data_IF_586564553147
#
_entry.id   IF_586564553147
#
_cell.length_a   1.000
_cell.length_b   1.000
_cell.length_c   1.000
_cell.angle_alpha   90.00
_cell.angle_beta   90.00
_cell.angle_gamma   90.00
#
_symmetry.space_group_name_H-M   'P 1'
#
loop_
_entity.id
_entity.type
_entity.pdbx_description
1 polymer ?
#
# COMPACT_ATOMS: atom_id res chain seq x y z
N UNK A 1 19.69 7.30 -6.54
CA UNK A 1 19.07 8.33 -6.75
C UNK A 1 18.39 9.13 -5.60
N UNK A 2 17.47 8.26 -4.80
CA UNK A 2 17.08 8.77 -3.73
C UNK A 2 17.58 8.67 -2.63
N UNK A 3 18.51 7.68 -2.73
CA UNK A 3 19.95 7.33 -2.16
C UNK A 3 20.26 8.75 -1.68
N UNK A 4 20.82 9.07 -3.00
CA UNK A 4 22.07 9.95 -3.20
C UNK A 4 20.96 11.42 -2.71
N UNK A 5 20.10 11.25 -2.69
CA UNK A 5 19.50 12.59 -2.44
C UNK A 5 19.19 12.53 -1.00
N UNK A 6 18.40 11.78 -0.65
CA UNK A 6 18.90 11.52 1.06
C UNK A 6 20.02 11.98 1.44
N UNK A 7 21.44 11.36 1.30
CA UNK A 7 22.49 11.25 1.74
C UNK A 7 22.90 12.90 1.73
N UNK A 8 22.49 13.80 0.65
CA UNK A 8 22.78 15.05 0.09
C UNK A 8 21.93 16.11 1.18
N UNK A 9 20.52 16.12 1.42
CA UNK A 9 19.70 16.34 2.08
C UNK A 9 19.69 16.15 3.63
N UNK A 10 20.53 15.18 3.95
CA UNK A 10 20.48 14.48 5.61
C UNK A 10 21.41 13.94 5.50
N UNK A 11 22.73 13.90 5.75
CA UNK A 11 24.14 13.82 5.77
C UNK A 11 23.93 12.52 6.16
N UNK A 12 23.19 11.63 6.25
CA UNK A 12 23.01 10.03 7.31
C UNK A 12 22.94 9.11 6.12
N UNK A 13 24.05 7.84 6.15
CA UNK A 13 23.89 6.81 5.48
C UNK A 13 22.58 5.85 6.21
N UNK A 14 21.95 5.43 4.86
CA UNK A 14 21.05 4.71 5.02
C UNK A 14 20.77 3.30 5.12
N UNK A 15 20.80 2.64 5.73
CA UNK A 15 20.26 1.54 5.93
C UNK A 15 19.91 0.48 4.79
N UNK A 16 20.38 -0.12 4.59
CA UNK A 16 19.60 -1.15 3.07
C UNK A 16 18.15 -1.28 3.90
N UNK A 17 18.35 -1.83 5.43
CA UNK A 17 16.76 -2.12 5.58
C UNK A 17 15.84 -1.02 6.10
N UNK A 18 16.57 0.03 5.99
CA UNK A 18 15.61 1.56 6.35
C UNK A 18 15.04 1.42 4.89
N UNK A 19 15.18 1.29 3.86
CA UNK A 19 14.53 1.52 2.43
C UNK A 19 12.85 1.00 2.49
N UNK A 20 12.39 0.53 3.82
CA UNK A 20 10.64 0.47 3.92
C UNK A 20 10.45 1.96 3.24
N UNK A 21 9.50 2.18 2.16
CA UNK A 21 9.07 3.30 1.64
C UNK A 21 8.61 4.09 2.57
N UNK A 22 7.21 3.50 3.48
CA UNK A 22 6.67 4.05 4.49
C UNK A 22 7.88 4.98 5.60
N UNK A 23 9.35 4.60 5.92
CA UNK A 23 10.34 4.72 6.35
C UNK A 23 10.96 6.42 5.69
N UNK A 24 10.93 6.04 4.61
CA UNK A 24 11.23 7.48 3.15
C UNK A 24 9.86 8.41 3.82
N UNK A 25 8.76 8.06 3.80
CA UNK A 25 7.81 8.59 3.64
C UNK A 25 7.53 9.77 5.05
N UNK A 26 8.45 8.85 6.56
CA UNK A 26 8.30 9.58 7.87
C UNK A 26 9.43 10.52 7.68
N UNK A 27 10.76 9.67 7.12
CA UNK A 27 12.09 10.68 6.95
C UNK A 27 11.47 12.21 6.03
N UNK A 28 10.57 12.18 5.40
CA UNK A 28 10.18 13.17 4.60
C UNK A 28 9.20 14.35 5.07
N UNK A 29 8.30 13.84 5.86
CA UNK A 29 7.94 14.07 6.89
C UNK A 29 7.74 15.31 8.00
N UNK A 30 9.11 14.81 8.59
CA UNK A 30 9.53 16.12 8.85
C UNK A 30 9.85 17.38 8.69
N UNK A 31 9.79 17.82 7.01
CA UNK A 31 10.16 19.05 6.72
C UNK A 31 8.64 19.50 6.45
N UNK A 32 7.67 19.25 6.84
CA UNK A 32 5.94 19.13 6.58
C UNK A 32 5.71 19.47 8.15
N UNK A 33 4.75 20.18 8.92
CA UNK A 33 3.81 20.87 9.83
C UNK A 33 2.91 19.75 9.91
N UNK A 34 1.81 19.65 9.22
CA UNK A 34 0.87 18.87 8.45
C UNK A 34 0.81 17.46 7.45
N UNK A 35 0.71 16.31 7.77
CA UNK A 35 0.83 15.47 6.77
C UNK A 35 -0.14 14.33 7.06
N UNK A 36 -0.73 13.79 6.37
CA UNK A 36 -1.55 12.91 5.92
C UNK A 36 -1.51 11.45 5.00
N UNK A 37 -1.35 10.44 5.53
CA UNK A 37 -1.04 9.05 5.55
C UNK A 37 -2.15 8.15 5.52
N UNK A 38 -2.43 7.51 3.96
CA UNK A 38 -3.81 6.97 3.39
C UNK A 38 -3.72 5.96 3.35
N UNK A 39 -3.90 4.91 3.90
CA UNK A 39 -4.10 3.31 3.48
C UNK A 39 -5.72 2.63 3.51
N UNK A 40 -5.65 1.59 2.91
CA UNK A 40 -7.06 0.89 2.89
C UNK A 40 -6.80 -0.46 3.81
N UNK A 41 -5.74 -1.01 4.30
CA UNK A 41 -5.60 -1.62 5.49
C UNK A 41 -5.28 -1.14 7.09
N UNK A 42 -6.03 -1.32 8.41
CA UNK A 42 -5.43 -0.92 9.73
C UNK A 42 -4.14 -1.28 10.02
N UNK A 43 -3.80 -2.09 9.43
CA UNK A 43 -2.34 -3.14 10.12
C UNK A 43 -1.58 -2.51 9.45
N UNK A 44 -1.52 -1.65 8.41
CA UNK A 44 -0.87 -0.78 7.61
C UNK A 44 -0.65 0.64 8.22
N UNK A 45 -1.90 1.44 8.52
CA UNK A 45 -1.70 2.52 9.14
C UNK A 45 -0.90 2.55 10.67
N UNK A 46 -1.26 1.69 11.42
CA UNK A 46 -0.39 1.21 12.84
C UNK A 46 0.60 1.14 12.56
N UNK A 47 1.61 0.04 11.26
CA UNK A 47 2.80 0.16 11.02
C UNK A 47 3.42 1.24 10.26
N UNK A 48 2.31 1.92 9.82
CA UNK A 48 3.21 3.36 9.44
C UNK A 48 3.30 4.09 10.58
N UNK A 49 2.39 4.21 11.27
CA UNK A 49 2.17 5.09 12.74
C UNK A 49 3.37 4.79 13.50
N UNK A 50 3.49 3.49 13.69
CA UNK A 50 4.94 2.92 14.62
C UNK A 50 6.53 3.50 13.87
N UNK A 51 6.62 3.13 12.29
CA UNK A 51 7.53 4.02 11.80
C UNK A 51 7.96 5.50 11.90
N UNK A 52 6.91 6.14 11.98
CA UNK A 52 7.02 7.70 11.63
C UNK A 52 7.13 8.57 13.37
N UNK A 53 6.45 7.35 14.11
CA UNK A 53 6.65 7.56 15.51
C UNK A 53 8.77 7.51 15.97
N UNK A 54 8.79 6.43 15.55
CA UNK A 54 10.45 6.11 15.43
C UNK A 54 11.48 7.55 14.59
N UNK A 55 10.88 7.55 13.48
CA UNK A 55 11.46 8.80 12.79
C UNK A 55 11.25 10.12 13.31
N UNK A 56 10.33 10.56 13.33
CA UNK A 56 9.89 11.99 14.07
C UNK A 56 9.73 11.85 15.84
N UNK A 57 10.64 10.96 16.15
CA UNK A 57 10.22 10.92 18.04
C UNK A 57 9.26 11.59 18.45
N UNK A 58 8.07 10.97 18.05
CA UNK A 58 6.57 12.41 18.60
C UNK A 58 5.48 11.47 18.61
N UNK A 59 4.56 11.91 19.38
CA UNK A 59 3.60 11.09 19.71
C UNK A 59 2.29 12.46 18.91
N UNK A 60 2.57 12.90 18.39
CA UNK A 60 1.87 14.16 17.97
C UNK A 60 0.68 13.99 16.33
N UNK A 61 0.16 12.60 16.88
CA UNK A 61 -0.22 11.60 15.58
C UNK A 61 -1.86 11.00 16.01
N UNK A 62 -2.34 11.04 15.58
CA UNK A 62 -4.02 10.81 15.69
C UNK A 62 -4.40 9.60 14.21
N UNK A 63 -5.71 8.82 14.66
CA UNK A 63 -6.27 7.88 13.46
C UNK A 63 -7.37 8.74 13.15
N UNK A 64 -7.87 8.86 11.25
CA UNK A 64 -9.26 8.64 10.95
C UNK A 64 -9.91 7.58 10.65
N UNK A 65 -10.30 6.52 11.34
CA UNK A 65 -10.87 5.49 10.96
C UNK A 65 -12.16 5.36 11.38
N UNK A 66 -13.00 4.05 10.81
CA UNK A 66 -13.82 3.57 11.37
C UNK A 66 -14.60 5.13 12.62
N UNK A 67 -14.82 4.78 13.59
CA UNK A 67 -15.37 5.52 14.75
C UNK A 67 -14.00 6.57 14.89
N UNK A 68 -12.58 6.41 15.03
CA UNK A 68 -11.61 7.08 15.45
C UNK A 68 -11.79 8.61 14.38
N UNK A 69 -12.09 9.50 14.87
CA UNK A 69 -11.75 10.73 14.18
C UNK A 69 -11.07 12.29 14.99
N UNK A 70 -9.52 11.48 14.98
CA UNK A 70 -8.82 12.50 15.33
C UNK A 70 -8.98 13.74 13.96
N UNK A 71 -8.72 14.79 14.36
CA UNK A 71 -8.00 16.15 13.16
C UNK A 71 -7.49 16.59 13.73
N UNK A 72 -6.86 17.02 15.54
CA UNK A 72 -6.39 17.73 15.89
C UNK A 72 -4.19 17.55 16.03
N UNK A 73 -4.45 16.68 15.80
CA UNK A 73 -2.96 16.25 15.33
C UNK A 73 -2.53 16.52 14.35
N UNK A 74 -0.86 16.50 14.02
CA UNK A 74 0.00 17.07 13.16
C UNK A 74 0.04 15.74 12.08
N UNK A 75 0.43 14.91 12.24
CA UNK A 75 0.13 13.57 11.57
C UNK A 75 -1.27 12.71 11.77
N UNK A 76 -1.71 12.28 10.50
CA UNK A 76 -3.20 12.15 10.62
C UNK A 76 -3.04 10.38 10.06
N UNK A 77 -3.10 9.42 10.47
CA UNK A 77 -3.60 8.09 9.46
C UNK A 77 -5.04 8.21 9.81
N UNK A 78 -5.02 8.03 8.04
CA UNK A 78 -6.46 8.48 7.65
C UNK A 78 -6.78 6.33 6.70
N UNK A 79 -8.01 5.85 7.25
CA UNK A 79 -8.37 5.00 6.30
C UNK A 79 -8.96 5.19 4.97
N UNK A 80 -8.94 4.77 3.99
CA UNK A 80 -9.84 5.34 2.67
C UNK A 80 -11.15 5.17 2.68
N UNK A 81 -11.46 3.54 3.30
CA UNK A 81 -12.89 3.49 3.37
C UNK A 81 -13.81 4.37 4.47
N UNK A 82 -13.07 5.20 5.39
CA UNK A 82 -13.68 6.33 6.00
C UNK A 82 -13.87 7.35 4.99
N UNK A 83 -12.14 7.75 5.31
CA UNK A 83 -12.19 9.60 4.77
C UNK A 83 -12.78 9.43 3.36
N UNK A 84 -12.46 8.56 2.55
CA UNK A 84 -12.98 8.75 1.11
C UNK A 84 -14.57 9.11 0.88
N UNK A 85 -15.40 8.90 2.04
CA UNK A 85 -16.69 9.47 1.67
C UNK A 85 -16.79 10.82 1.61
N UNK A 86 -17.57 11.30 1.28
CA UNK A 86 -18.08 12.56 0.61
C UNK A 86 -18.43 13.69 2.21
N UNK A 87 -18.90 13.17 3.14
CA UNK A 87 -19.18 13.71 4.42
C UNK A 87 -17.88 13.72 4.83
N UNK A 88 -16.80 13.68 4.77
CA UNK A 88 -15.54 13.68 5.55
C UNK A 88 -14.78 14.59 4.82
N UNK A 89 -14.67 14.84 3.45
CA UNK A 89 -14.42 15.77 2.87
C UNK A 89 -15.02 17.01 2.64
N UNK A 90 -14.57 17.36 3.90
CA UNK A 90 -15.08 19.05 3.87
C UNK A 90 -14.33 19.86 5.02
N UNK A 91 -14.57 21.55 5.02
CA UNK A 91 -13.74 21.69 5.83
C UNK A 91 -14.14 22.31 6.91
N UNK A 92 -15.37 21.14 7.69
CA UNK A 92 -15.87 20.79 8.90
C UNK A 92 -14.60 20.16 9.04
N UNK A 93 -13.92 19.45 8.80
CA UNK A 93 -12.88 18.09 8.97
C UNK A 93 -11.81 18.72 8.89
N UNK A 94 -11.50 18.82 7.45
CA UNK A 94 -10.01 19.20 7.04
C UNK A 94 -10.08 20.27 5.42
N UNK A 95 -9.55 21.57 5.67
CA UNK A 95 -9.48 22.39 4.27
C UNK A 95 -9.05 21.44 3.23
N UNK A 96 -9.33 22.13 1.62
CA UNK A 96 -8.00 21.30 1.35
C UNK A 96 -6.83 21.71 0.86
N UNK A 97 -6.31 22.29 1.54
CA UNK A 97 -4.98 23.06 1.81
C UNK A 97 -4.64 22.27 3.50
N UNK A 98 -5.47 21.46 4.07
CA UNK A 98 -4.71 21.30 5.34
C UNK A 98 -3.51 21.03 5.93
N UNK A 99 -3.27 19.89 4.83
CA UNK A 99 -2.33 18.99 4.80
C UNK A 99 -0.68 19.43 3.72
N UNK A 100 0.29 19.79 4.09
CA UNK A 100 1.45 20.05 3.35
C UNK A 100 1.67 19.00 2.59
N UNK A 101 1.65 17.85 3.04
CA UNK A 101 2.25 16.40 2.75
C UNK A 101 1.58 15.19 2.56
N UNK A 102 0.92 14.39 1.94
CA UNK A 102 -0.23 13.36 1.76
C UNK A 102 0.53 12.44 0.88
N UNK A 103 0.67 11.26 1.90
CA UNK A 103 1.30 9.87 1.46
C UNK A 103 0.10 9.37 1.04
N UNK A 104 -0.09 8.40 -0.34
CA UNK A 104 -0.71 7.78 -0.79
C UNK A 104 -0.71 6.16 -0.74
N UNK A 105 -0.40 5.20 0.31
CA UNK A 105 -0.45 3.99 -0.14
C UNK A 105 -1.00 3.12 -0.83
N UNK A 106 -0.84 1.89 -1.26
CA UNK A 106 -1.17 1.44 -2.59
C UNK A 106 -2.14 2.20 -3.73
N UNK A 107 -0.92 2.84 -4.34
CA UNK A 107 -1.32 4.56 -5.08
C UNK A 107 -2.13 3.59 -6.50
N UNK A 108 -1.55 2.50 -6.77
CA UNK A 108 -2.30 2.09 -7.99
C UNK A 108 -3.97 1.67 -7.70
N UNK A 109 -4.09 1.94 -6.37
CA UNK A 109 -5.76 2.41 -5.87
C UNK A 109 -6.39 3.64 -6.75
N UNK A 110 -5.63 4.62 -6.67
CA UNK A 110 -5.91 6.19 -6.73
C UNK A 110 -6.99 6.07 -7.92
N UNK A 111 -6.86 5.61 -8.92
CA UNK A 111 -9.04 5.51 -9.97
C UNK A 111 -9.61 4.94 -9.08
N UNK A 112 -9.69 4.53 -8.32
CA UNK A 112 -11.41 3.99 -7.78
C UNK A 112 -11.52 5.49 -6.76
N UNK A 113 -13.15 5.01 -6.68
CA UNK A 113 -13.71 6.19 -6.27
C UNK A 113 -13.24 7.05 -4.98
N UNK A 114 -13.26 6.46 -4.19
CA UNK A 114 -13.21 6.97 -2.75
C UNK A 114 -11.16 7.38 -2.90
N UNK A 115 -10.42 6.35 -3.06
CA UNK A 115 -9.09 7.22 -3.68
C UNK A 115 -9.36 8.56 -4.21
N UNK A 116 -9.46 8.57 -5.03
CA UNK A 116 -9.77 9.72 -6.78
C UNK A 116 -10.00 10.59 -5.61
N UNK A 117 -11.66 10.77 -4.86
CA UNK A 117 -12.36 12.09 -4.21
C UNK A 117 -11.18 12.21 -3.02
N UNK A 118 -10.19 11.56 -1.95
CA UNK A 118 -9.00 12.09 -1.68
C UNK A 118 -8.04 13.01 -2.45
N UNK A 119 -7.36 11.97 -3.03
CA UNK A 119 -6.73 13.60 -4.34
C UNK A 119 -7.19 14.56 -5.17
N UNK A 120 -7.98 14.24 -5.27
CA UNK A 120 -9.15 15.41 -5.99
C UNK A 120 -9.36 16.59 -4.63
N UNK A 121 -9.59 16.13 -3.70
CA UNK A 121 -9.98 17.14 -2.58
C UNK A 121 -8.87 17.38 -1.96
N UNK A 122 -7.87 16.81 -1.51
CA UNK A 122 -7.06 17.58 -1.34
C UNK A 122 -5.69 18.49 -1.90
N UNK A 123 -5.04 19.77 -1.52
CA UNK A 123 -4.22 20.26 -2.41
C UNK A 123 -2.82 20.32 -1.89
N UNK A 124 -1.99 19.65 -1.48
CA UNK A 124 -0.68 19.10 -0.51
C UNK A 124 0.14 20.12 -1.60
N UNK A 125 1.47 20.55 -0.60
CA UNK A 125 2.77 21.13 -1.04
C UNK A 125 2.88 19.67 -1.81
N UNK A 126 3.22 18.94 -1.47
CA UNK A 126 3.26 16.95 -1.90
C UNK A 126 2.88 16.13 -1.65
N UNK A 127 2.70 15.74 -3.01
CA UNK A 127 1.78 14.29 -3.08
C UNK A 127 2.60 12.87 -3.07
N UNK A 128 2.86 11.91 -2.14
CA UNK A 128 3.85 10.76 -2.84
C UNK A 128 2.74 9.81 -2.61
N UNK A 129 2.60 9.38 -3.76
CA UNK A 129 2.17 7.69 -3.90
C UNK A 129 3.18 6.63 -4.06
N UNK A 130 3.07 5.52 -3.41
CA UNK A 130 3.55 4.29 -2.48
C UNK A 130 3.06 3.15 -3.75
N UNK A 131 3.33 2.38 -4.40
CA UNK A 131 2.75 1.03 -4.85
C UNK A 131 3.71 0.14 -5.25
N UNK A 132 3.63 -1.15 -5.19
CA UNK A 132 4.65 -2.44 -5.82
C UNK A 132 4.28 -2.63 -6.88
N UNK A 133 3.40 -2.47 -7.09
CA UNK A 133 2.04 -2.78 -8.71
C UNK A 133 1.72 -1.72 -9.41
N UNK A 134 2.54 -0.66 -9.69
CA UNK A 134 2.33 0.46 -11.09
C UNK A 134 1.04 0.27 -11.58
N UNK A 135 1.71 -1.15 -12.61
CA UNK A 135 1.35 -1.60 -13.54
C UNK A 135 -0.41 -2.23 -13.44
N UNK A 136 -1.37 -1.97 -14.16
CA UNK A 136 -2.78 -2.12 -13.95
C UNK A 136 -3.16 -2.90 -14.91
N UNK A 137 -3.87 -4.37 -14.82
CA UNK A 137 -4.44 -4.72 -15.35
C UNK A 137 -5.99 -4.54 -16.16
N UNK A 138 -6.35 -3.31 -15.72
CA UNK A 138 -7.71 -2.67 -16.27
C UNK A 138 -7.30 -1.74 -16.75
N UNK A 139 -5.95 -1.67 -17.37
CA UNK A 139 -6.02 -0.14 -18.47
C UNK A 139 -5.60 0.89 -18.22
N UNK A 140 -6.20 1.69 -16.88
CA UNK A 140 -6.15 2.46 -16.15
C UNK A 140 -4.68 2.97 -15.76
N UNK A 141 -4.33 4.39 -16.41
CA UNK A 141 -2.87 4.80 -16.19
C UNK A 141 -3.43 5.62 -14.80
N UNK A 142 -2.23 4.98 -13.77
CA UNK A 142 -2.38 6.09 -12.37
C UNK A 142 -1.17 7.09 -12.45
N UNK A 143 -0.23 7.23 -13.70
CA UNK A 143 0.75 8.06 -13.78
C UNK A 143 0.59 9.31 -14.43
N UNK A 144 -0.89 8.96 -14.78
CA UNK A 144 -1.66 10.87 -15.13
C UNK A 144 -1.94 11.69 -13.67
N UNK A 145 -2.02 10.74 -12.54
CA UNK A 145 -2.14 11.44 -11.44
C UNK A 145 -1.54 12.35 -10.98
N UNK A 146 0.03 11.64 -11.01
CA UNK A 146 1.46 12.25 -10.36
C UNK A 146 2.13 12.87 -11.86
N UNK A 147 1.37 13.50 -12.70
CA UNK A 147 1.63 14.19 -13.84
C UNK A 147 3.25 13.45 -14.49
N UNK A 148 3.73 12.18 -14.74
CA UNK A 148 3.95 11.15 -14.74
C UNK A 148 5.53 10.82 -13.99
N UNK A 149 5.46 11.70 -12.95
CA UNK A 149 6.57 11.85 -12.16
C UNK A 149 6.77 10.65 -11.17
N UNK A 150 7.59 9.77 -11.86
CA UNK A 150 7.80 8.32 -11.31
C UNK A 150 9.90 9.07 -10.61
N UNK A 151 9.89 9.16 -9.22
CA UNK A 151 10.86 9.66 -8.85
C UNK A 151 12.00 7.99 -8.56
N UNK A 152 11.36 7.13 -8.61
CA UNK A 152 11.72 5.62 -8.59
C UNK A 152 10.87 4.79 -8.83
N UNK A 153 11.91 4.09 -8.95
CA UNK A 153 11.15 2.45 -9.65
C UNK A 153 12.31 1.32 -9.45
N UNK A 154 12.06 0.21 -8.82
CA UNK A 154 12.97 -1.05 -8.68
C UNK A 154 11.73 -2.38 -8.89
N UNK A 155 12.46 -2.87 -10.29
CA UNK A 155 11.98 -4.52 -10.50
C UNK A 155 12.01 -5.12 -8.99
N UNK A 156 11.14 -6.48 -9.29
CA UNK A 156 11.06 -7.73 -8.38
C UNK A 156 12.72 -8.17 -8.29
N UNK A 157 13.37 -8.26 -9.74
CA UNK A 157 14.39 -8.82 -9.98
C UNK A 157 15.91 -7.97 -9.83
N UNK A 158 15.46 -6.53 -9.95
CA UNK A 158 16.48 -6.12 -9.62
C UNK A 158 16.87 -5.69 -8.19
N UNK A 159 15.58 -5.62 -7.19
CA UNK A 159 15.81 -5.80 -5.42
C UNK A 159 15.83 -7.26 -5.22
N UNK A 160 15.83 -8.16 -5.35
CA UNK A 160 16.76 -9.60 -5.16
C UNK A 160 18.26 -9.37 -5.90
N UNK A 161 18.44 -9.03 -7.06
CA UNK A 161 20.33 -8.91 -7.37
C UNK A 161 20.95 -7.40 -6.25
N UNK A 162 20.13 -7.11 -5.75
CA UNK A 162 20.91 -6.17 -4.69
C UNK A 162 20.93 -6.33 -3.52
N UNK A 163 20.26 -7.76 -3.17
CA UNK A 163 20.17 -7.91 -2.13
C UNK A 163 19.20 -7.06 -1.12
N UNK A 164 17.97 -6.45 -1.44
CA UNK A 164 16.65 -5.81 -0.86
C UNK A 164 15.88 -6.98 -0.44
N UNK A 165 15.58 -8.07 -1.17
CA UNK A 165 14.48 -8.79 -0.95
C UNK A 165 15.48 -10.22 -1.16
N UNK A 166 14.78 -11.13 -0.39
CA UNK A 166 15.59 -12.46 -0.50
C UNK A 166 15.36 -13.79 -1.88
N UNK A 167 15.78 -13.87 -2.39
CA UNK A 167 15.87 -14.53 -3.22
C UNK A 167 15.12 -15.92 -3.12
N UNK A 168 13.58 -16.17 -3.65
CA UNK A 168 13.29 -17.42 -4.09
C UNK A 168 12.73 -18.12 -5.18
N UNK A 169 12.33 -19.82 -4.66
CA UNK A 169 11.96 -20.25 -5.78
C UNK A 169 10.31 -20.67 -6.16
N UNK A 170 9.99 -20.02 -7.35
CA UNK A 170 8.63 -20.59 -7.76
C UNK A 170 8.28 -21.64 -8.44
N UNK A 171 6.74 -22.01 -7.50
CA UNK A 171 7.02 -23.44 -8.24
C UNK A 171 5.72 -23.64 -8.78
N UNK A 172 5.16 -23.59 -10.28
CA UNK A 172 3.67 -23.88 -10.33
C UNK A 172 3.74 -25.13 -10.28
N UNK A 173 2.11 -25.51 -9.08
CA UNK A 173 1.98 -27.16 -9.33
C UNK A 173 0.75 -27.15 -10.28
N UNK A 174 0.33 -27.98 -10.74
CA UNK A 174 -0.45 -27.32 -11.76
C UNK A 174 -1.79 -29.06 -11.19
N UNK A 175 -2.81 -28.25 -10.93
CA UNK A 175 -4.50 -28.88 -10.22
C UNK A 175 -5.12 -28.84 -11.36
N UNK A 176 -5.50 -30.23 -11.70
CA UNK A 176 -6.50 -31.00 -12.70
C UNK A 176 -8.60 -30.56 -12.23
N UNK A 177 -8.70 -29.43 -10.84
CA UNK A 177 -9.92 -29.07 -10.10
C UNK A 177 -10.57 -28.58 -11.64
N UNK A 178 -11.56 -28.85 -11.88
CA UNK A 178 -12.47 -28.64 -13.09
C UNK A 178 -13.14 -27.24 -12.51
N UNK A 179 -12.99 -26.10 -13.05
CA UNK A 179 -13.91 -24.83 -12.94
C UNK A 179 -14.82 -24.59 -14.20
N UNK A 180 -15.20 -25.35 -15.20
CA UNK A 180 -15.94 -25.34 -16.16
C UNK A 180 -17.26 -24.78 -16.13
N UNK A 181 -18.03 -25.78 -14.31
CA UNK A 181 -19.26 -25.10 -14.01
C UNK A 181 -19.46 -24.01 -13.10
N UNK A 182 -18.68 -23.38 -12.52
CA UNK A 182 -18.26 -22.53 -11.52
C UNK A 182 -19.17 -21.27 -12.29
N UNK A 183 -19.66 -20.31 -11.59
CA UNK A 183 -20.35 -19.38 -11.54
C UNK A 183 -19.33 -17.96 -11.89
N UNK A 184 -19.40 -17.06 -12.54
CA UNK A 184 -18.97 -15.53 -12.09
C UNK A 184 -19.53 -14.43 -11.62
N UNK A 185 -19.19 -14.19 -10.65
CA UNK A 185 -20.13 -12.39 -10.27
C UNK A 185 -19.15 -11.35 -10.64
N UNK A 186 -19.20 -10.34 -11.07
CA UNK A 186 -18.30 -9.36 -11.14
C UNK A 186 -17.02 -10.18 -11.63
N UNK A 187 -17.29 -10.88 -12.56
CA UNK A 187 -15.37 -11.30 -13.21
C UNK A 187 -14.58 -12.37 -11.97
N UNK A 188 -14.96 -12.19 -10.71
CA UNK A 188 -14.66 -13.79 -9.80
C UNK A 188 -15.67 -14.62 -10.19
N UNK A 189 -15.04 -16.13 -9.42
CA UNK A 189 -15.97 -17.01 -9.54
C UNK A 189 -16.65 -17.17 -7.99
N UNK A 190 -17.53 -17.54 -8.06
CA UNK A 190 -18.54 -17.47 -6.65
C UNK A 190 -17.53 -18.20 -5.48
N UNK A 191 -17.69 -17.35 -4.46
CA UNK A 191 -16.90 -17.97 -3.35
C UNK A 191 -17.86 -18.89 -2.77
N UNK A 192 -18.69 -19.33 -2.82
CA UNK A 192 -19.90 -20.83 -2.24
C UNK A 192 -19.31 -21.94 -2.82
N UNK A 193 -19.65 -21.79 -4.79
CA UNK A 193 -19.02 -22.62 -5.53
C UNK A 193 -17.57 -22.87 -5.55
N UNK A 194 -16.77 -22.15 -5.39
CA UNK A 194 -15.51 -22.67 -4.79
C UNK A 194 -15.22 -23.69 -4.04
N UNK A 195 -15.60 -23.12 -2.46
CA UNK A 195 -15.59 -23.29 -1.64
C UNK A 195 -15.71 -25.14 -1.48
N UNK A 196 -17.49 -25.36 -2.10
CA UNK A 196 -17.62 -26.79 -2.44
C UNK A 196 -16.51 -27.34 -3.06
N UNK A 197 -16.31 -27.07 -4.53
CA UNK A 197 -15.04 -27.67 -5.20
C UNK A 197 -13.39 -27.82 -4.30
N UNK A 198 -13.32 -27.38 -3.36
CA UNK A 198 -11.78 -27.06 -2.83
C UNK A 198 -12.31 -27.70 -1.20
N UNK A 199 -13.54 -27.91 -0.29
CA UNK A 199 -13.52 -28.18 0.63
C UNK A 199 -13.85 -29.85 0.86
N UNK A 200 -13.17 -30.63 1.51
CA UNK A 200 -13.34 -32.32 1.38
C UNK A 200 -12.58 -32.58 0.38
N UNK A 201 -12.12 -31.85 -0.50
CA UNK A 201 -10.91 -33.04 -1.63
C UNK A 201 -9.78 -33.35 -1.41
N UNK A 202 -9.97 -34.74 -0.63
CA UNK A 202 -8.81 -35.16 -0.37
C UNK A 202 -7.65 -35.19 -1.34
N UNK A 203 -7.83 -35.58 -2.33
CA UNK A 203 -6.55 -35.45 -3.51
C UNK A 203 -6.07 -34.36 -4.07
N UNK A 204 -6.88 -32.97 -3.66
CA UNK A 204 -6.26 -31.74 -3.85
C UNK A 204 -5.36 -31.36 -2.37
N UNK A 205 -5.88 -32.05 -1.43
CA UNK A 205 -5.47 -31.92 -0.33
C UNK A 205 -3.70 -32.64 -0.06
N UNK A 206 -4.08 -33.59 -1.06
CA UNK A 206 -2.94 -34.54 -0.74
C UNK A 206 -1.68 -33.86 -1.95
N UNK A 207 -2.35 -33.38 -3.01
CA UNK A 207 -1.30 -33.41 -4.26
C UNK A 207 -0.47 -31.67 -3.51
N UNK A 208 -1.62 -30.68 -2.74
CA UNK A 208 -0.68 -29.89 -2.11
C UNK A 208 0.63 -30.19 -1.13
N UNK A 209 0.45 -30.96 -0.20
CA UNK A 209 1.07 -32.03 0.74
C UNK A 209 2.29 -32.27 0.20
N UNK A 210 2.50 -33.49 -0.78
CA UNK A 210 3.20 -34.05 -1.73
C UNK A 210 3.93 -32.54 -2.53
N UNK A 211 3.65 -31.80 -2.54
CA UNK A 211 4.39 -30.39 -2.85
C UNK A 211 5.29 -29.78 -2.38
N UNK A 212 3.96 -29.12 -1.08
CA UNK A 212 4.79 -28.73 0.20
C UNK A 212 6.13 -29.25 0.68
N UNK A 213 5.81 -30.79 0.88
CA UNK A 213 6.89 -31.71 1.60
C UNK A 213 8.22 -31.73 0.60
N UNK A 214 7.63 -31.91 -1.04
CA UNK A 214 8.96 -31.70 -1.94
C UNK A 214 9.51 -30.98 -2.11
N UNK A 215 9.26 -29.58 -1.94
CA UNK A 215 9.74 -27.57 -2.28
C UNK A 215 10.09 -27.14 -1.13
N UNK A 216 9.49 -27.89 0.50
CA UNK A 216 10.04 -27.15 1.36
C UNK A 216 11.11 -27.46 2.50
N UNK A 217 11.84 -28.44 1.79
CA UNK A 217 12.94 -29.29 2.60
C UNK A 217 13.86 -28.39 1.92
N UNK A 218 14.54 -27.61 1.33
CA UNK A 218 15.64 -27.02 0.76
C UNK A 218 15.81 -25.40 1.93
#
# INVERSE_FOLDING_TARGET
MILDFYQKCFGRKISPEALFFEYLAAFDSKCYKRVLFVSHREEILKQAASSFYNVRNSNDFGFFRGREKCVDKSVIFASVATLGKKEYLTEKFFSPDYFDYVVIDEFHHAVNENYKRIVEYFKPQFLLGLTATPERMDGKNIYEICDYNVPYEISLQDAIHKGILAPFHYYGIYDDTDYSELHTVHGRYDESELNEKYIGNIRRYDLIYENYCKYSSN
#
